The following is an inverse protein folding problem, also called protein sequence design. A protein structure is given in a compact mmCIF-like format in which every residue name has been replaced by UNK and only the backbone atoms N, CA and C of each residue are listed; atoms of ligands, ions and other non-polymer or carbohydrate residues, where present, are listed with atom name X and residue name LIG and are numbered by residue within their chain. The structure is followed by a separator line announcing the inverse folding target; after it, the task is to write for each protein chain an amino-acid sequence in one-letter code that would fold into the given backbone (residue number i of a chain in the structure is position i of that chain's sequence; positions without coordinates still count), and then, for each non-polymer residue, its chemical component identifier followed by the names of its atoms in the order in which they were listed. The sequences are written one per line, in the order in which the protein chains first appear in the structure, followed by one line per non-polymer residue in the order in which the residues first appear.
data_IF_315711312762
#
_entry.id   IF_315711312762
#
_cell.length_a   1.000
_cell.length_b   1.000
_cell.length_c   1.000
_cell.angle_alpha   90.00
_cell.angle_beta   90.00
_cell.angle_gamma   90.00
#
_symmetry.space_group_name_H-M   'P 1'
#
loop_
_entity.id
_entity.type
_entity.pdbx_description
1 polymer ?
#
# COMPACT_ATOMS: atom_id res chain seq x y z
N UNK A 1 19.27 7.38 5.43
CA UNK A 1 18.17 7.76 4.34
C UNK A 1 17.32 6.09 4.53
N UNK A 2 18.10 5.16 4.28
CA UNK A 2 17.52 3.26 4.42
C UNK A 2 16.85 3.06 5.82
N UNK A 3 16.98 3.86 6.97
CA UNK A 3 16.82 3.77 8.14
C UNK A 3 15.11 4.41 8.32
N UNK A 4 15.11 5.74 7.95
CA UNK A 4 13.73 6.33 7.83
C UNK A 4 12.89 5.41 6.74
N UNK A 5 13.52 5.32 5.65
CA UNK A 5 12.71 3.91 4.64
C UNK A 5 12.20 3.57 5.47
N UNK A 6 13.08 2.50 6.03
CA UNK A 6 12.55 0.45 6.27
C UNK A 6 11.41 1.12 7.62
N UNK A 7 11.49 2.49 8.24
CA UNK A 7 10.57 2.84 9.25
C UNK A 7 8.97 2.81 8.94
N UNK A 8 8.80 3.86 7.96
CA UNK A 8 7.61 3.97 7.30
C UNK A 8 7.02 2.89 6.13
N UNK A 9 7.91 2.49 5.34
CA UNK A 9 7.81 1.38 4.31
C UNK A 9 6.92 0.13 5.12
N UNK A 10 7.61 -0.05 6.38
CA UNK A 10 7.03 -1.07 7.09
C UNK A 10 5.69 -1.11 7.91
N UNK A 11 5.18 0.38 8.45
CA UNK A 11 3.73 0.43 8.23
C UNK A 11 3.03 0.52 7.04
N UNK A 12 3.06 0.77 6.20
CA UNK A 12 2.48 0.52 4.93
C UNK A 12 2.50 -1.06 4.49
N UNK A 13 3.28 -2.05 4.77
CA UNK A 13 3.03 -3.12 4.90
C UNK A 13 2.19 -3.55 6.18
N UNK A 14 1.84 -2.67 7.21
CA UNK A 14 1.06 -3.38 8.69
C UNK A 14 -0.13 -3.03 7.87
N UNK A 15 -0.54 -1.85 7.33
CA UNK A 15 -1.64 -1.53 6.80
C UNK A 15 -2.30 -2.81 5.81
N UNK A 16 -0.95 -3.22 4.88
CA UNK A 16 -1.47 -4.25 4.32
C UNK A 16 -1.46 -5.79 4.51
N UNK A 17 -1.08 -5.84 5.73
CA UNK A 17 -1.65 -7.35 6.59
C UNK A 17 -2.62 -7.23 6.89
N UNK A 18 -2.93 -5.93 7.60
CA UNK A 18 -4.56 -5.80 8.77
C UNK A 18 -5.95 -6.01 7.59
N UNK A 19 -5.80 -5.39 6.67
CA UNK A 19 -6.43 -5.57 5.13
C UNK A 19 -6.71 -6.89 4.49
N UNK A 20 -4.93 -7.61 4.43
CA UNK A 20 -5.28 -8.87 4.00
C UNK A 20 -6.22 -9.85 5.17
N UNK A 21 -5.70 -9.65 6.43
CA UNK A 21 -6.21 -10.33 7.68
C UNK A 21 -8.14 -10.15 8.01
N UNK A 22 -8.54 -8.99 7.70
CA UNK A 22 -9.67 -8.36 7.22
C UNK A 22 -10.61 -9.15 5.93
N UNK A 23 -9.79 -9.48 5.01
CA UNK A 23 -10.46 -9.77 3.91
C UNK A 23 -10.78 -11.77 4.01
N UNK A 24 -10.45 -12.08 5.37
CA UNK A 24 -11.01 -13.43 5.24
C UNK A 24 -12.04 -13.97 6.24
N UNK A 25 -13.05 -12.98 6.10
CA UNK A 25 -14.48 -12.88 6.68
C UNK A 25 -15.57 -12.04 5.21
N UNK A 26 -16.75 -12.69 5.60
CA UNK A 26 -17.77 -12.57 4.74
C UNK A 26 -19.11 -11.91 5.90
N UNK A 27 -19.38 -10.63 5.65
CA UNK A 27 -19.18 -10.02 4.44
C UNK A 27 -18.32 -9.28 4.27
N UNK A 28 -17.63 -8.31 3.60
CA UNK A 28 -15.92 -7.23 3.89
C UNK A 28 -16.56 -6.36 4.95
N UNK A 29 -15.47 -5.69 5.99
CA UNK A 29 -15.84 -4.74 6.61
C UNK A 29 -16.34 -3.55 5.86
N UNK A 30 -15.65 -3.70 5.00
CA UNK A 30 -15.90 -1.88 4.26
C UNK A 30 -16.75 -1.83 3.11
N UNK A 31 -17.75 -3.19 3.02
CA UNK A 31 -18.32 -3.50 1.76
C UNK A 31 -19.89 -2.41 2.14
N UNK A 32 -20.22 -2.50 3.50
CA UNK A 32 -21.58 -1.43 3.97
C UNK A 32 -21.10 -0.80 5.28
N UNK A 33 -22.03 0.29 4.81
CA UNK A 33 -21.65 1.77 5.85
C UNK A 33 -22.11 0.84 7.84
N UNK A 34 -21.75 1.05 8.69
CA UNK A 34 -22.52 0.60 9.90
C UNK A 34 -23.56 1.33 10.08
N UNK A 35 -24.25 0.47 11.27
CA UNK A 35 -25.45 1.19 11.70
C UNK A 35 -25.31 1.98 12.89
N UNK A 36 -25.67 2.95 13.34
CA UNK A 36 -25.67 4.24 14.05
C UNK A 36 -26.78 4.23 14.97
N UNK A 37 -26.12 4.53 16.60
CA UNK A 37 -27.11 4.47 17.81
C UNK A 37 -27.32 3.14 18.60
N UNK A 38 -27.89 2.97 19.48
CA UNK A 38 -28.29 2.10 20.33
C UNK A 38 -28.89 1.43 19.92
N UNK A 39 -30.16 1.31 19.68
CA UNK A 39 -30.91 0.38 18.39
C UNK A 39 -30.27 0.04 17.40
N UNK A 40 -29.48 0.50 16.48
CA UNK A 40 -28.90 0.21 15.33
C UNK A 40 -29.95 0.91 13.75
N UNK A 41 -30.74 1.70 13.94
CA UNK A 41 -31.82 1.61 13.46
C UNK A 41 -31.79 3.05 12.11
N UNK A 42 -30.26 3.94 13.02
CA UNK A 42 -30.16 4.77 11.90
C UNK A 42 -28.72 4.09 11.02
N UNK A 43 -28.09 5.01 9.70
CA UNK A 43 -26.86 4.69 9.14
C UNK A 43 -26.29 5.82 9.99
N UNK A 44 -24.56 5.24 9.77
CA UNK A 44 -23.16 6.55 10.47
C UNK A 44 -23.50 7.63 9.09
N UNK A 45 -24.24 8.98 9.52
CA UNK A 45 -23.30 10.23 8.69
C UNK A 45 -22.57 10.23 8.30
N UNK A 46 -21.11 9.75 8.77
CA UNK A 46 -20.30 10.47 8.19
C UNK A 46 -19.82 9.34 7.18
N UNK A 47 -20.07 8.02 7.50
CA UNK A 47 -20.10 7.18 6.21
C UNK A 47 -20.92 7.44 5.36
N UNK A 48 -22.37 7.51 5.23
CA UNK A 48 -23.09 7.90 4.18
C UNK A 48 -22.67 9.37 3.45
N UNK A 49 -21.96 10.47 4.06
CA UNK A 49 -21.35 11.41 3.29
C UNK A 49 -20.29 11.09 2.43
N UNK A 50 -19.45 10.16 2.93
CA UNK A 50 -18.20 10.04 2.10
C UNK A 50 -18.68 8.19 1.11
N UNK A 51 -18.13 7.34 2.09
CA UNK A 51 -17.98 6.00 1.57
C UNK A 51 -17.98 4.98 2.16
N UNK A 52 -18.52 4.06 2.88
CA UNK A 52 -17.66 2.38 3.64
C UNK A 52 -16.13 2.38 3.43
N UNK A 53 -15.98 2.53 2.10
CA UNK A 53 -14.09 2.58 2.43
C UNK A 53 -13.47 3.08 3.02
N UNK A 54 -13.79 4.73 2.77
CA UNK A 54 -13.49 5.88 3.81
C UNK A 54 -13.10 5.88 4.15
N UNK A 55 -14.56 5.58 5.13
CA UNK A 55 -14.76 5.77 6.81
C UNK A 55 -14.02 4.04 7.30
N UNK A 56 -14.21 3.49 6.69
CA UNK A 56 -13.87 2.19 6.87
C UNK A 56 -12.11 2.19 7.73
N UNK A 57 -10.99 3.41 6.46
CA UNK A 57 -10.10 3.80 6.32
C UNK A 57 -9.91 4.79 7.37
N UNK A 58 -10.51 5.64 7.66
CA UNK A 58 -10.22 7.13 8.21
C UNK A 58 -10.81 6.77 9.79
N UNK A 59 -11.72 5.72 9.85
CA UNK A 59 -12.72 5.59 11.50
C UNK A 59 -12.48 4.14 12.22
N UNK A 60 -12.69 3.45 11.63
CA UNK A 60 -12.10 2.19 11.76
C UNK A 60 -10.59 1.49 11.65
N UNK A 61 -10.07 1.61 11.03
CA UNK A 61 -8.42 1.41 10.55
C UNK A 61 -7.41 2.23 11.23
N UNK A 62 -7.35 3.31 10.84
CA UNK A 62 -6.40 4.50 11.63
C UNK A 62 -6.47 5.70 12.82
N UNK A 63 -7.81 5.14 12.93
CA UNK A 63 -9.00 6.27 14.02
C UNK A 63 -8.09 7.86 14.04
N UNK A 64 -8.14 8.64 12.79
CA UNK A 64 -7.84 9.79 13.00
C UNK A 64 -8.19 10.81 13.76
N UNK A 65 -7.18 11.57 13.92
CA UNK A 65 -7.55 12.91 15.16
C UNK A 65 -7.67 13.93 14.14
N UNK A 66 -8.41 14.91 14.36
CA UNK A 66 -9.11 16.23 13.75
C UNK A 66 -7.86 17.08 13.35
N UNK A 67 -6.81 17.41 14.05
CA UNK A 67 -5.52 17.60 13.90
C UNK A 67 -3.89 17.16 14.58
N UNK A 68 -3.13 17.64 13.72
CA UNK A 68 -1.71 16.78 14.00
C UNK A 68 -1.19 17.00 15.21
N UNK A 69 -1.43 17.81 15.92
CA UNK A 69 -1.08 18.57 17.06
C UNK A 69 -1.84 17.86 18.53
N UNK A 70 -2.94 16.80 17.96
CA UNK A 70 -3.95 16.32 19.29
C UNK A 70 -3.20 14.68 18.76
N UNK A 71 -2.28 14.34 19.88
CA UNK A 71 -2.06 12.70 19.91
C UNK A 71 -3.36 11.78 19.86
N UNK A 72 -4.04 10.57 18.39
CA UNK A 72 -4.25 9.81 19.17
C UNK A 72 -3.67 8.74 19.56
N UNK A 73 -4.50 8.00 20.77
CA UNK A 73 -4.30 6.33 21.46
C UNK A 73 -3.22 5.65 20.01
N UNK A 74 -2.70 4.93 20.93
CA UNK A 74 -2.49 3.69 20.10
C UNK A 74 -3.56 2.60 19.54
N UNK A 75 -3.89 2.86 17.69
CA UNK A 75 -4.66 1.76 17.65
C UNK A 75 -3.78 -0.10 17.47
N UNK A 76 -4.72 -0.63 18.33
CA UNK A 76 -4.06 -1.71 18.68
C UNK A 76 -3.71 -2.90 17.34
N UNK A 77 -5.12 -2.71 16.32
CA UNK A 77 -5.03 -3.56 15.48
C UNK A 77 -3.46 -2.92 14.45
N UNK A 78 -3.11 -2.04 14.51
CA UNK A 78 -2.12 -1.47 13.77
C UNK A 78 -0.65 -1.76 14.35
N UNK A 79 -0.66 -1.71 15.96
CA UNK A 79 0.60 -2.00 16.63
C UNK A 79 0.96 -3.63 16.46
N UNK A 80 -0.28 -4.40 16.18
CA UNK A 80 -0.46 -5.92 15.65
C UNK A 80 0.54 -5.97 14.32
N UNK A 81 -0.26 -5.28 13.71
CA UNK A 81 0.15 -5.09 12.19
C UNK A 81 1.61 -4.79 12.28
N UNK A 82 1.98 -4.11 12.55
CA UNK A 82 3.24 -3.48 12.52
C UNK A 82 4.55 -4.61 12.96
N UNK A 83 3.96 -5.09 14.13
CA UNK A 83 4.57 -6.32 14.85
C UNK A 83 5.10 -7.15 13.76
N UNK A 84 3.98 -7.59 12.79
CA UNK A 84 4.10 -9.01 12.15
C UNK A 84 4.52 -8.51 11.10
N UNK A 85 4.67 -6.93 10.72
CA UNK A 85 5.01 -6.69 9.50
C UNK A 85 6.90 -6.79 9.35
N UNK A 86 7.43 -6.49 10.97
CA UNK A 86 8.75 -6.55 11.83
C UNK A 86 9.09 -7.63 11.37
N UNK A 87 8.43 -8.63 12.21
CA UNK A 87 8.68 -10.22 12.41
C UNK A 87 8.72 -10.57 10.99
N UNK A 88 8.06 -10.22 10.01
CA UNK A 88 8.34 -11.00 8.64
C UNK A 88 9.33 -10.51 7.91
N UNK A 89 9.62 -9.28 7.89
CA UNK A 89 10.89 -8.75 7.41
C UNK A 89 12.14 -9.11 7.89
N UNK A 90 12.19 -9.54 9.29
CA UNK A 90 13.38 -10.11 10.60
C UNK A 90 13.45 -11.58 10.22
N UNK A 91 12.24 -12.77 9.50
CA UNK A 91 12.29 -13.92 9.40
C UNK A 91 12.79 -14.26 7.94
N UNK A 92 12.54 -13.04 7.12
CA UNK A 92 13.23 -12.96 5.56
C UNK A 92 14.34 -12.87 5.43
N UNK A 93 15.43 -12.13 6.77
CA UNK A 93 16.33 -12.12 6.80
C UNK A 93 17.59 -12.63 7.51
N UNK A 94 16.62 -13.61 8.51
CA UNK A 94 17.26 -14.54 9.53
C UNK A 94 18.59 -15.41 9.09
N UNK A 95 18.75 -15.96 7.85
CA UNK A 95 19.87 -16.86 7.08
C UNK A 95 20.59 -15.91 6.19
N UNK A 96 20.06 -14.28 6.15
CA UNK A 96 21.21 -13.81 5.16
C UNK A 96 20.60 -13.55 3.94
N UNK A 97 21.47 -13.60 2.64
CA UNK A 97 21.56 -13.58 1.67
C UNK A 97 20.61 -15.16 1.00
N UNK A 98 20.98 -16.17 1.08
CA UNK A 98 20.74 -17.57 0.89
C UNK A 98 19.15 -18.08 1.36
N UNK A 99 18.80 -17.18 2.33
CA UNK A 99 17.06 -17.06 2.79
C UNK A 99 16.17 -15.93 1.77
N UNK A 100 17.24 -14.81 1.94
CA UNK A 100 16.21 -13.78 0.88
C UNK A 100 16.47 -13.82 -0.62
N UNK A 101 17.61 -14.73 -1.33
CA UNK A 101 17.04 -15.28 -2.42
C UNK A 101 15.76 -15.87 -2.43
N UNK A 102 15.49 -17.15 -1.36
CA UNK A 102 14.19 -17.91 -1.84
C UNK A 102 12.90 -17.25 -1.47
N UNK A 103 12.99 -16.25 -0.83
CA UNK A 103 11.67 -15.47 -0.41
C UNK A 103 11.61 -14.90 -1.80
N UNK A 104 12.68 -14.17 -2.46
CA UNK A 104 12.67 -13.53 -3.32
C UNK A 104 11.85 -13.93 -5.02
N UNK A 105 11.73 -14.77 -5.01
CA UNK A 105 11.18 -16.04 -5.60
C UNK A 105 9.77 -15.83 -5.43
N UNK A 106 9.08 -15.78 -4.96
CA UNK A 106 7.89 -15.57 -4.19
C UNK A 106 7.46 -14.29 -4.36
N UNK A 107 8.78 -13.44 -3.79
CA UNK A 107 7.58 -11.98 -3.74
C UNK A 107 7.82 -10.86 -5.11
N UNK A 108 8.68 -11.82 -6.26
CA UNK A 108 9.07 -11.36 -7.37
C UNK A 108 7.83 -11.77 -8.18
N UNK A 109 7.66 -13.12 -8.51
CA UNK A 109 6.70 -13.84 -9.06
C UNK A 109 5.56 -13.72 -8.96
N UNK A 110 4.74 -13.73 -7.29
CA UNK A 110 3.62 -13.84 -7.56
C UNK A 110 2.89 -12.07 -7.39
N UNK A 111 3.58 -11.40 -7.08
CA UNK A 111 2.41 -9.93 -7.71
C UNK A 111 2.43 -9.65 -9.11
N UNK A 112 3.73 -9.97 -10.11
CA UNK A 112 3.25 -10.72 -11.66
C UNK A 112 1.99 -11.03 -11.57
N UNK A 113 1.97 -12.77 -11.39
CA UNK A 113 0.52 -12.99 -11.19
C UNK A 113 -0.62 -12.33 -10.88
N UNK A 114 -0.34 -11.72 -9.88
CA UNK A 114 -1.81 -11.01 -9.84
C UNK A 114 -2.04 -9.72 -10.13
N UNK A 115 -1.13 -9.19 -10.81
CA UNK A 115 -0.75 -8.18 -11.60
C UNK A 115 -1.27 -8.54 -12.76
N UNK A 116 -1.38 -9.76 -13.51
CA UNK A 116 -1.48 -10.37 -15.08
C UNK A 116 -3.32 -10.78 -14.41
N UNK A 117 -3.50 -11.37 -13.30
CA UNK A 117 -5.06 -11.33 -13.39
C UNK A 117 -6.10 -10.14 -13.29
N UNK A 118 -5.69 -9.57 -12.10
CA UNK A 118 -6.13 -8.11 -12.27
C UNK A 118 -6.11 -7.18 -13.48
N UNK A 119 -5.61 -7.21 -14.65
CA UNK A 119 -4.94 -6.89 -15.68
C UNK A 119 -6.17 -7.42 -16.40
N UNK A 120 -6.30 -8.95 -16.50
CA UNK A 120 -7.61 -9.16 -17.55
C UNK A 120 -8.95 -9.36 -16.86
N UNK A 121 -8.98 -9.58 -15.66
CA UNK A 121 -10.41 -8.65 -15.09
C UNK A 121 -10.74 -7.17 -15.00
N UNK A 122 -9.85 -6.37 -15.12
CA UNK A 122 -10.26 -5.67 -15.11
C UNK A 122 -10.36 -4.77 -16.70
N UNK A 123 -9.59 -5.44 -18.21
CA UNK A 123 -10.18 -5.46 -19.06
C UNK A 123 -11.52 -6.03 -19.24
N UNK A 124 -12.11 -7.02 -19.09
CA UNK A 124 -13.53 -7.83 -18.98
C UNK A 124 -14.38 -6.32 -17.75
N UNK A 125 -13.97 -5.69 -17.20
CA UNK A 125 -15.08 -4.82 -16.87
C UNK A 125 -15.97 -3.41 -17.68
N UNK A 126 -16.74 -3.44 -17.52
CA UNK A 126 -17.58 -2.13 -18.33
C UNK A 126 -16.62 -0.59 -18.14
N UNK A 127 -16.75 -0.26 -18.79
CA UNK A 127 -15.82 1.01 -18.70
C UNK A 127 -14.45 1.06 -19.28
N UNK A 128 -13.88 -0.11 -18.56
CA UNK A 128 -12.23 0.05 -19.12
C UNK A 128 -11.87 0.59 -19.88
N UNK A 129 -11.97 0.40 -21.02
CA UNK A 129 -11.85 1.43 -22.42
C UNK A 129 -11.55 2.66 -22.05
N UNK A 130 -12.39 3.57 -21.48
CA UNK A 130 -12.73 5.01 -21.31
C UNK A 130 -11.45 5.06 -20.35
N UNK A 131 -10.75 4.17 -19.10
CA UNK A 131 -9.79 4.89 -18.28
C UNK A 131 -8.44 4.55 -19.05
N UNK A 132 -8.32 3.92 -20.11
CA UNK A 132 -7.28 3.12 -20.66
C UNK A 132 -7.17 4.52 -21.53
N UNK A 133 -8.32 5.48 -22.34
CA UNK A 133 -7.82 6.27 -22.97
C UNK A 133 -7.62 7.78 -22.21
N UNK A 134 -8.27 8.21 -21.39
CA UNK A 134 -7.89 8.84 -20.38
C UNK A 134 -6.04 8.55 -20.06
N UNK A 135 -5.86 7.76 -19.54
CA UNK A 135 -4.41 7.27 -19.20
C UNK A 135 -3.30 7.98 -20.42
N UNK A 136 -3.57 7.44 -21.62
CA UNK A 136 -2.79 7.57 -22.84
C UNK A 136 -3.02 8.92 -23.09
N UNK A 137 -4.55 9.83 -23.26
CA UNK A 137 -4.44 11.24 -23.69
C UNK A 137 -3.37 11.91 -23.26
N UNK A 138 -2.63 12.70 -23.87
CA UNK A 138 -1.17 13.21 -23.52
C UNK A 138 -1.83 14.53 -22.88
N UNK A 139 -1.28 15.28 -21.74
CA UNK A 139 -1.54 16.88 -21.82
C UNK A 139 -0.06 17.58 -22.16
N UNK A 140 -0.29 18.21 -23.84
CA UNK A 140 1.36 18.40 -23.72
C UNK A 140 1.75 19.79 -23.14
N UNK A 141 0.95 20.64 -22.90
CA UNK A 141 0.91 21.45 -22.27
C UNK A 141 1.59 21.09 -20.79
N UNK A 142 1.67 20.07 -19.78
CA UNK A 142 2.45 19.60 -18.92
C UNK A 142 4.04 19.85 -19.12
N UNK A 143 4.51 19.62 -20.27
CA UNK A 143 5.52 19.24 -20.95
C UNK A 143 5.98 20.65 -20.68
N UNK A 144 6.03 21.38 -20.50
CA UNK A 144 7.06 22.93 -20.13
C UNK A 144 6.76 23.43 -19.20
N UNK A 145 6.25 22.31 -17.96
CA UNK A 145 6.46 22.88 -16.76
C UNK A 145 7.23 22.05 -16.02
N UNK A 146 8.42 22.76 -15.54
CA UNK A 146 9.61 22.20 -14.61
C UNK A 146 9.03 21.21 -13.68
N UNK A 147 8.03 21.31 -12.85
CA UNK A 147 7.39 20.19 -11.74
C UNK A 147 7.26 18.78 -12.28
N UNK A 148 6.87 18.96 -13.88
CA UNK A 148 6.69 17.74 -14.30
C UNK A 148 7.66 16.89 -14.55
N UNK A 149 8.76 17.38 -14.97
CA UNK A 149 10.44 16.83 -15.15
C UNK A 149 11.02 16.44 -14.01
N UNK A 150 10.92 17.10 -12.89
CA UNK A 150 11.47 17.18 -11.42
C UNK A 150 10.72 15.85 -11.06
N UNK A 151 9.36 16.04 -11.28
CA UNK A 151 8.76 14.77 -10.96
C UNK A 151 8.90 13.43 -11.39
N UNK A 152 9.24 13.58 -13.06
CA UNK A 152 9.75 12.27 -13.35
C UNK A 152 10.98 11.24 -13.32
N UNK A 153 11.85 12.96 -12.48
CA UNK A 153 13.45 12.44 -12.02
C UNK A 153 13.38 11.80 -11.10
N UNK A 154 12.17 12.64 -10.37
CA UNK A 154 12.21 12.20 -8.96
C UNK A 154 11.93 10.48 -9.18
N UNK A 155 10.57 9.69 -9.48
CA UNK A 155 10.31 8.49 -9.67
C UNK A 155 11.00 7.73 -10.16
N UNK A 156 12.05 7.89 -10.82
CA UNK A 156 13.16 7.04 -11.53
C UNK A 156 14.26 7.01 -10.83
N UNK A 157 14.59 7.96 -9.83
CA UNK A 157 15.82 7.42 -8.84
C UNK A 157 15.19 6.62 -7.84
N UNK A 158 13.55 7.00 -7.23
CA UNK A 158 13.26 5.66 -6.53
C UNK A 158 13.06 4.48 -7.17
N UNK A 159 12.30 4.21 -8.30
CA UNK A 159 11.89 2.97 -8.63
C UNK A 159 13.29 1.95 -8.84
N UNK A 160 14.57 2.84 -9.40
CA UNK A 160 15.50 1.81 -9.50
C UNK A 160 16.36 2.20 -8.21
N UNK A 161 16.10 2.65 -7.11
CA UNK A 161 16.36 2.97 -6.13
C UNK A 161 17.84 3.29 -6.23
N UNK A 162 18.39 4.31 -6.71
CA UNK A 162 19.65 4.82 -6.45
C UNK A 162 20.25 5.98 -5.94
N UNK A 163 21.50 5.16 -5.12
CA UNK A 163 21.89 6.08 -4.32
C UNK A 163 21.66 5.30 -2.56
N UNK A 164 21.11 4.16 -2.46
CA UNK A 164 20.28 3.59 -1.59
C UNK A 164 21.58 2.51 -0.84
N UNK A 165 22.68 2.45 -2.23
CA UNK A 165 24.13 1.55 -1.72
C UNK A 165 23.35 -0.41 -2.10
N UNK A 166 22.17 -0.32 -1.92
CA UNK A 166 21.57 -1.60 -1.97
C UNK A 166 22.05 -2.71 -3.61
N UNK A 167 22.10 -2.10 -4.16
CA UNK A 167 22.68 -2.44 -6.03
C UNK A 167 23.95 -2.72 -5.41
N UNK A 168 24.49 -2.32 -5.00
CA UNK A 168 26.15 -2.71 -5.08
C UNK A 168 26.35 -3.59 -3.94
N UNK A 169 25.69 -3.35 -2.83
CA UNK A 169 25.64 -4.10 -1.68
C UNK A 169 25.13 -5.78 -2.68
N UNK A 170 24.34 -5.79 -3.34
CA UNK A 170 24.35 -7.10 -4.15
C UNK A 170 24.84 -7.32 -5.27
N UNK A 171 25.01 -6.17 -5.64
CA UNK A 171 26.21 -6.45 -7.06
C UNK A 171 28.06 -7.28 -5.84
N UNK A 172 28.24 -6.78 -5.39
CA UNK A 172 28.89 -7.11 -3.99
C UNK A 172 29.07 -8.82 -4.22
N UNK A 173 28.04 -9.68 -3.86
CA UNK A 173 27.99 -10.97 -3.99
C UNK A 173 28.39 -11.91 -5.52
N UNK A 174 27.87 -10.75 -6.38
CA UNK A 174 28.22 -11.59 -8.07
C UNK A 174 29.59 -12.84 -8.28
N UNK A 175 29.30 -13.34 -9.00
CA UNK A 175 30.33 -14.46 -9.70
C UNK A 175 31.71 -12.96 -10.30
N UNK A 176 32.76 -13.35 -9.97
CA UNK A 176 34.05 -12.80 -10.97
C UNK A 176 34.16 -13.09 -12.05
#
# INVERSE_FOLDING_TARGET
VCVFVALYYNVIIAWSLLYLTCSFQHPLPWQSCPSAGPNHTGGEPECALSSPTTYFWYRQTLDVTPEMGVGGGLQPALVGGLLGAWALVGASLLKGIKSSGKVLYVSTLFPYLVLLCLLVRGLLLEGALEGIRIMFTPKVSAWGTGQAWRQAATQVFFALGLGFGSVIAYASYGAR
#
